data_IF_242327240830
#
_entry.id   IF_242327240830
#
_cell.length_a   1.000
_cell.length_b   1.000
_cell.length_c   1.000
_cell.angle_alpha   90.00
_cell.angle_beta   90.00
_cell.angle_gamma   90.00
#
_symmetry.space_group_name_H-M   'P 1'
#
loop_
_entity.id
_entity.type
_entity.pdbx_description
1 polymer ?
#
# COMPACT_ATOMS: atom_id res chain seq x y z
N UNK A 1 12.61 -14.30 -20.96
CA UNK A 1 11.54 -14.60 -19.88
C UNK A 1 10.35 -13.51 -19.48
N UNK A 2 9.86 -13.03 -20.46
CA UNK A 2 8.61 -12.90 -19.76
C UNK A 2 8.22 -11.06 -19.16
N UNK A 3 8.20 -10.18 -20.08
CA UNK A 3 7.44 -9.45 -19.77
C UNK A 3 5.77 -9.15 -19.49
N UNK A 4 5.59 -9.72 -18.03
CA UNK A 4 4.27 -9.94 -17.89
C UNK A 4 4.05 -8.85 -17.19
N UNK A 5 3.33 -7.61 -17.83
CA UNK A 5 2.85 -6.63 -17.25
C UNK A 5 1.83 -6.59 -16.73
N UNK A 6 1.41 -7.25 -15.28
CA UNK A 6 0.77 -7.58 -14.37
C UNK A 6 0.40 -6.08 -14.05
N UNK A 7 -0.84 -6.05 -13.93
CA UNK A 7 -1.97 -5.25 -12.85
C UNK A 7 -0.78 -5.24 -11.59
N UNK A 8 -0.69 -3.90 -11.45
CA UNK A 8 0.27 -3.85 -9.66
C UNK A 8 -0.84 -3.67 -8.77
N UNK A 9 -1.16 -5.37 -8.75
CA UNK A 9 -1.89 -5.56 -6.85
C UNK A 9 -0.84 -4.46 -5.99
N UNK A 10 -1.54 -3.67 -5.69
CA UNK A 10 -1.18 -2.45 -4.23
C UNK A 10 -0.16 -3.02 -3.17
N UNK A 11 -0.18 -4.43 -3.04
CA UNK A 11 0.38 -5.68 -2.05
C UNK A 11 1.59 -5.52 -2.57
N UNK A 12 2.42 -4.99 -1.27
CA UNK A 12 3.71 -6.03 -1.74
C UNK A 12 3.70 -7.43 -1.24
N UNK A 13 3.91 -8.17 -1.90
CA UNK A 13 4.33 -9.43 -0.89
C UNK A 13 5.62 -9.95 -0.25
N UNK A 14 6.37 -9.17 -0.41
CA UNK A 14 8.29 -9.07 0.07
C UNK A 14 7.85 -8.26 1.53
N UNK A 15 8.10 -8.82 2.75
CA UNK A 15 8.26 -8.42 4.07
C UNK A 15 9.20 -7.66 4.41
N UNK A 16 10.56 -8.07 3.55
CA UNK A 16 11.50 -7.04 4.07
C UNK A 16 11.44 -5.34 4.46
N UNK A 17 10.31 -4.64 3.72
CA UNK A 17 10.80 -3.52 3.92
C UNK A 17 10.11 -2.60 5.58
N UNK A 18 9.01 -3.96 5.94
CA UNK A 18 9.14 -3.98 7.47
C UNK A 18 9.96 -4.07 8.28
N UNK A 19 10.65 -5.09 7.94
CA UNK A 19 11.68 -5.52 9.17
C UNK A 19 12.94 -4.37 8.90
N UNK A 20 13.49 -3.80 7.98
CA UNK A 20 14.19 -2.50 7.70
C UNK A 20 13.83 -1.57 8.46
N UNK A 21 12.28 -1.13 8.24
CA UNK A 21 11.82 0.21 8.89
C UNK A 21 11.84 -0.43 10.51
N UNK A 22 11.97 -1.43 11.01
CA UNK A 22 12.05 -1.71 12.31
C UNK A 22 13.57 -1.28 12.86
N UNK A 23 13.93 -2.21 12.36
CA UNK A 23 15.68 -1.92 12.85
C UNK A 23 15.61 -0.55 12.37
N UNK A 24 15.81 0.25 11.53
CA UNK A 24 15.71 1.55 11.66
C UNK A 24 15.24 2.24 12.83
N UNK A 25 14.07 1.98 13.29
CA UNK A 25 13.54 2.56 14.03
C UNK A 25 14.00 2.43 16.19
N UNK A 26 14.65 0.86 15.78
CA UNK A 26 15.18 0.90 16.74
C UNK A 26 17.07 1.16 17.00
N UNK A 27 17.16 1.42 15.38
CA UNK A 27 19.20 1.89 16.01
C UNK A 27 18.80 3.34 15.82
N UNK A 28 17.89 4.70 15.35
CA UNK A 28 17.97 5.80 14.72
C UNK A 28 18.61 6.53 15.90
N UNK A 29 19.33 7.17 15.80
CA UNK A 29 19.33 8.12 16.89
C UNK A 29 18.62 9.09 17.37
N UNK A 30 17.92 9.37 16.38
CA UNK A 30 16.26 10.32 16.75
C UNK A 30 15.22 9.92 16.36
N UNK A 31 14.54 9.10 17.28
CA UNK A 31 13.34 7.83 16.47
C UNK A 31 12.74 9.06 16.31
N UNK A 32 11.32 8.55 15.39
CA UNK A 32 10.34 9.30 14.49
C UNK A 32 9.23 8.74 15.35
N UNK A 33 8.25 9.37 15.47
CA UNK A 33 7.06 9.01 16.20
C UNK A 33 5.82 8.19 15.33
N UNK A 34 6.42 8.06 14.10
CA UNK A 34 5.89 7.39 12.64
C UNK A 34 6.46 7.35 11.62
N UNK A 35 6.59 5.61 11.54
CA UNK A 35 7.42 5.15 10.54
C UNK A 35 6.57 4.93 9.56
N UNK A 36 6.70 4.95 8.27
CA UNK A 36 6.28 4.23 6.63
C UNK A 36 6.44 2.93 6.36
N UNK A 37 6.40 1.87 7.14
CA UNK A 37 7.09 0.72 5.87
C UNK A 37 6.60 0.39 4.97
N UNK A 38 7.39 0.35 3.86
CA UNK A 38 7.53 0.06 2.10
C UNK A 38 7.16 1.36 1.38
N UNK A 39 7.97 0.98 0.23
CA UNK A 39 7.06 2.19 -0.69
C UNK A 39 6.37 2.65 -1.38
N UNK A 40 5.38 1.44 -1.14
CA UNK A 40 3.93 1.40 -1.36
C UNK A 40 3.12 2.36 -0.44
N UNK A 41 3.59 2.07 0.62
CA UNK A 41 3.11 3.05 1.69
C UNK A 41 3.11 4.78 1.72
N UNK A 42 4.97 4.59 1.33
CA UNK A 42 4.93 6.38 1.11
C UNK A 42 4.48 6.62 -0.12
N UNK A 43 4.52 6.01 -1.47
CA UNK A 43 3.88 6.94 -2.69
C UNK A 43 2.21 6.75 -2.92
N UNK A 44 2.23 5.83 -2.14
CA UNK A 44 0.30 5.67 -2.54
C UNK A 44 -0.43 5.54 -1.32
N UNK A 45 -0.43 4.82 -0.54
CA UNK A 45 -1.35 4.74 1.14
C UNK A 45 -1.45 6.15 1.42
N UNK A 46 -0.43 6.64 1.91
CA UNK A 46 -0.36 8.08 2.73
C UNK A 46 -0.76 9.05 1.96
N UNK A 47 0.03 9.82 1.20
CA UNK A 47 -1.15 10.38 0.09
C UNK A 47 -2.16 10.42 -0.20
N UNK A 48 -2.68 8.54 -0.45
CA UNK A 48 -4.34 7.98 -0.72
C UNK A 48 -5.34 8.85 0.73
N UNK A 49 -4.54 8.68 1.66
CA UNK A 49 -5.43 8.93 3.43
C UNK A 49 -5.40 9.80 3.37
N UNK A 50 -4.84 10.84 3.17
CA UNK A 50 -4.61 12.56 3.01
C UNK A 50 -6.12 12.96 1.98
N UNK A 51 -6.26 12.27 0.87
CA UNK A 51 -7.19 12.92 0.26
C UNK A 51 -8.52 13.30 0.37
N UNK A 52 -9.52 13.77 0.37
CA UNK A 52 -11.06 14.02 -0.03
C UNK A 52 -11.77 12.60 -0.37
N UNK A 53 -12.75 12.33 0.71
CA UNK A 53 -13.43 10.71 0.49
C UNK A 53 -14.00 11.14 -1.07
N UNK A 54 -14.36 11.55 -1.54
CA UNK A 54 -14.75 11.82 -3.14
C UNK A 54 -13.60 11.22 -4.11
N UNK A 55 -12.60 11.72 -3.83
CA UNK A 55 -10.93 11.38 -4.91
C UNK A 55 -10.87 10.05 -4.26
N UNK A 56 -10.60 9.42 -2.94
CA UNK A 56 -9.99 8.00 -2.48
C UNK A 56 -12.19 6.77 -3.07
N UNK A 57 -12.96 7.29 -2.96
CA UNK A 57 -14.04 6.64 -3.75
C UNK A 57 -14.22 6.32 -5.34
N UNK A 58 -13.57 7.55 -5.82
CA UNK A 58 -13.20 7.59 -7.50
C UNK A 58 -12.15 6.37 -7.98
N UNK A 59 -10.83 6.63 -7.30
CA UNK A 59 -10.05 5.87 -7.22
C UNK A 59 -10.43 4.08 -7.23
N UNK A 60 -10.77 3.82 -5.75
CA UNK A 60 -11.20 2.60 -5.50
C UNK A 60 -12.15 1.50 -5.74
N UNK A 61 -13.58 2.44 -6.61
CA UNK A 61 -14.32 2.28 -7.56
C UNK A 61 -13.72 1.99 -8.90
N UNK A 62 -12.82 2.36 -9.23
CA UNK A 62 -12.31 2.52 -10.92
C UNK A 62 -11.48 0.83 -10.59
N UNK A 63 -10.99 0.70 -9.24
CA UNK A 63 -9.99 -0.29 -8.93
C UNK A 63 -10.98 -1.77 -8.68
N UNK A 64 -12.51 -1.60 -8.48
CA UNK A 64 -13.34 -2.36 -8.46
C UNK A 64 -13.61 -3.63 -9.81
N UNK A 65 -12.65 -4.41 -9.90
CA UNK A 65 -11.93 -5.76 -10.59
C UNK A 65 -13.17 -6.53 -9.76
N UNK A 66 -14.38 -6.75 -10.48
CA UNK A 66 -15.36 -7.54 -9.95
C UNK A 66 -14.87 -8.50 -8.91
N UNK A 67 -16.15 -7.84 -7.70
CA UNK A 67 -16.08 -8.62 -6.93
C UNK A 67 -16.60 -10.11 -6.88
N UNK A 68 -15.52 -10.98 -6.67
CA UNK A 68 -16.25 -11.98 -7.16
C UNK A 68 -16.89 -12.94 -6.51
N UNK A 69 -18.41 -12.74 -6.84
CA UNK A 69 -19.49 -13.43 -6.55
C UNK A 69 -20.28 -12.76 -5.96
N UNK A 70 -21.33 -11.36 -6.30
CA UNK A 70 -22.84 -11.37 -5.49
C UNK A 70 -23.92 -12.18 -4.68
N UNK A 71 -23.66 -13.45 -5.08
CA UNK A 71 -24.49 -14.54 -4.53
C UNK A 71 -24.01 -15.66 -3.54
N UNK A 72 -22.83 -14.74 -2.58
CA UNK A 72 -22.15 -15.99 -1.54
C UNK A 72 -22.81 -15.24 -0.44
N UNK A 73 -23.74 -15.40 -0.05
CA UNK A 73 -24.60 -15.30 1.69
C UNK A 73 -25.54 -16.01 1.07
#
# INVERSE_FOLDING_TARGET
LDKLKGNKSYVNMDLSPVVECMDHALTSLFPKTHYAAGKDAKIFWIPLSHMPAALQDFLLLKQKAELANPKAV
#
